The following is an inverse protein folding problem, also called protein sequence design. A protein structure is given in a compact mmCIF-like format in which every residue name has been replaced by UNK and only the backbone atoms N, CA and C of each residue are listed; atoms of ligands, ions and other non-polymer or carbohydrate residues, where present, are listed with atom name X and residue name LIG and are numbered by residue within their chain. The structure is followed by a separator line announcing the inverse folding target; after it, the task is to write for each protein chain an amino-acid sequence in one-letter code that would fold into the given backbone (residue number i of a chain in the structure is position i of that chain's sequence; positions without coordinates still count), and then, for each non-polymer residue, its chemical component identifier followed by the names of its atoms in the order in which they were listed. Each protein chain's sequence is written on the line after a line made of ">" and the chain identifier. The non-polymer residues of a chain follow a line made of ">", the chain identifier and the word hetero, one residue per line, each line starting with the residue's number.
data_IF_463829920399
#
_entry.id   IF_463829920399
#
_cell.length_a   1.000
_cell.length_b   1.000
_cell.length_c   1.000
_cell.angle_alpha   90.00
_cell.angle_beta   90.00
_cell.angle_gamma   90.00
#
_symmetry.space_group_name_H-M   'P 1'
#
loop_
_entity.id
_entity.type
_entity.pdbx_description
1 polymer ?
#
# COMPACT_ATOMS: atom_id res chain seq x y z
N UNK A 1 54.63 19.20 -3.80
CA UNK A 1 55.01 17.84 -4.38
C UNK A 1 53.91 16.77 -3.54
N UNK A 2 53.43 15.88 -4.39
CA UNK A 2 52.80 15.25 -4.27
C UNK A 2 53.23 13.55 -3.93
N UNK A 3 52.92 13.46 -2.51
CA UNK A 3 53.70 12.06 -1.76
C UNK A 3 52.88 11.33 -2.18
N UNK A 4 53.08 9.95 -2.51
CA UNK A 4 52.89 8.67 -3.15
C UNK A 4 51.78 8.47 -2.07
N UNK A 5 50.88 7.77 -2.23
CA UNK A 5 49.78 7.74 -1.16
C UNK A 5 50.56 5.85 -0.19
N UNK A 6 51.53 5.31 -0.50
CA UNK A 6 52.17 4.66 0.24
C UNK A 6 52.91 5.28 1.12
N UNK A 7 53.31 6.30 1.31
CA UNK A 7 54.34 7.25 2.45
C UNK A 7 52.56 7.67 2.87
N UNK A 8 51.84 8.24 2.84
CA UNK A 8 51.04 8.79 3.50
C UNK A 8 50.38 7.62 4.61
N UNK A 9 49.88 6.41 4.22
CA UNK A 9 49.53 5.44 5.12
C UNK A 9 50.77 4.89 6.18
N UNK A 10 52.19 4.68 5.81
CA UNK A 10 53.05 4.74 7.02
C UNK A 10 53.00 6.10 7.83
N UNK A 11 52.76 6.98 7.49
CA UNK A 11 52.72 8.00 8.17
C UNK A 11 51.84 8.28 9.17
N UNK A 12 50.63 7.54 9.01
CA UNK A 12 49.32 7.18 9.74
C UNK A 12 49.41 6.29 11.20
N UNK A 13 50.51 5.82 10.26
CA UNK A 13 50.60 4.61 11.78
C UNK A 13 51.20 4.74 12.56
N UNK A 14 52.49 5.93 12.52
CA UNK A 14 53.60 6.28 13.39
C UNK A 14 52.53 7.80 14.41
N UNK A 15 51.30 8.14 13.90
CA UNK A 15 50.76 9.01 15.05
C UNK A 15 49.98 8.22 16.05
N UNK A 16 49.52 9.03 17.34
CA UNK A 16 48.82 9.15 17.83
C UNK A 16 47.23 8.86 17.65
N UNK A 17 46.74 7.89 18.37
CA UNK A 17 44.78 7.97 18.08
C UNK A 17 44.28 9.67 18.24
N UNK A 18 45.03 10.37 18.84
CA UNK A 18 44.12 11.76 19.02
C UNK A 18 44.47 12.70 17.98
N UNK A 19 45.85 12.51 16.81
CA UNK A 19 46.42 13.13 15.70
C UNK A 19 45.56 12.45 14.99
N UNK A 20 45.42 10.89 14.54
CA UNK A 20 44.61 10.41 13.92
C UNK A 20 42.78 10.89 13.71
N UNK A 21 42.11 11.00 14.83
CA UNK A 21 41.20 11.74 15.16
C UNK A 21 40.96 13.44 14.59
N UNK A 22 41.75 14.07 15.01
CA UNK A 22 42.01 15.26 14.13
C UNK A 22 41.96 15.56 13.11
N UNK A 23 43.36 14.38 12.41
CA UNK A 23 43.38 14.69 10.89
C UNK A 23 41.96 14.15 10.40
N UNK A 24 41.14 13.79 11.07
CA UNK A 24 40.09 12.70 10.45
C UNK A 24 39.07 14.04 10.24
N UNK A 25 38.98 14.47 11.28
CA UNK A 25 37.77 15.70 11.61
C UNK A 25 38.06 16.78 10.64
N UNK A 26 39.43 17.10 10.48
CA UNK A 26 39.95 18.64 9.36
C UNK A 26 39.21 18.37 7.99
N UNK A 27 39.75 16.48 7.41
CA UNK A 27 39.43 16.57 6.21
C UNK A 27 38.08 16.37 5.68
N UNK A 28 37.16 15.64 6.92
CA UNK A 28 35.28 16.04 6.51
C UNK A 28 35.17 17.56 6.54
N UNK A 29 35.91 18.56 7.64
CA UNK A 29 35.36 19.99 7.37
C UNK A 29 35.91 20.48 6.12
N UNK A 30 37.39 20.35 5.53
CA UNK A 30 37.26 20.26 4.20
C UNK A 30 36.37 20.04 2.75
N UNK A 31 36.37 18.95 2.76
CA UNK A 31 35.10 18.30 1.94
C UNK A 31 33.80 18.78 2.17
N UNK A 32 33.51 19.20 3.36
CA UNK A 32 32.16 19.82 3.59
C UNK A 32 32.62 21.32 3.08
N UNK A 33 33.38 22.11 3.03
CA UNK A 33 33.78 23.55 2.79
C UNK A 33 33.49 23.53 0.61
N UNK A 34 34.43 22.16 0.55
CA UNK A 34 34.00 22.10 -1.21
C UNK A 34 32.97 22.04 -1.70
N UNK A 35 32.13 21.11 -0.97
CA UNK A 35 30.77 20.94 -1.18
C UNK A 35 30.05 22.40 -1.61
N UNK A 36 29.74 23.23 -0.59
CA UNK A 36 29.47 24.27 -0.21
C UNK A 36 29.97 25.23 -0.86
N UNK A 37 30.97 25.05 -1.93
CA UNK A 37 31.69 26.23 -3.20
C UNK A 37 31.10 26.14 -4.09
N UNK A 38 30.26 25.18 -4.84
CA UNK A 38 30.07 24.96 -5.88
C UNK A 38 28.60 25.52 -6.65
N UNK A 39 27.82 26.47 -5.68
CA UNK A 39 26.60 27.09 -5.79
C UNK A 39 26.00 28.06 -6.16
N UNK A 40 27.24 29.01 -6.96
CA UNK A 40 27.28 30.83 -7.64
C UNK A 40 27.84 30.84 -8.60
N UNK A 41 27.58 30.32 -9.88
CA UNK A 41 27.77 31.40 -10.89
C UNK A 41 26.60 30.73 -12.38
N UNK A 42 25.99 31.71 -12.81
CA UNK A 42 24.86 31.61 -13.75
C UNK A 42 23.62 31.98 -13.71
N UNK A 43 23.23 33.54 -13.62
CA UNK A 43 22.31 34.58 -13.69
C UNK A 43 23.19 35.41 -14.90
N UNK A 44 22.48 35.23 -15.89
CA UNK A 44 22.55 35.83 -17.15
C UNK A 44 21.83 35.79 -18.29
N UNK A 45 20.87 36.48 -18.96
CA UNK A 45 20.47 36.75 -20.10
C UNK A 45 19.06 36.20 -20.80
N UNK A 46 18.02 36.71 -20.38
CA UNK A 46 17.47 37.60 -21.27
C UNK A 46 17.50 37.60 -22.64
N UNK A 47 16.08 37.61 -23.67
CA UNK A 47 16.05 37.71 -24.88
C UNK A 47 14.49 37.58 -24.99
N UNK A 48 13.62 38.11 -24.97
CA UNK A 48 12.99 39.18 -25.88
C UNK A 48 12.30 39.06 -26.86
N UNK A 49 11.36 39.67 -27.35
CA UNK A 49 10.49 40.19 -28.45
C UNK A 49 9.47 38.76 -29.20
N UNK A 50 8.36 39.19 -29.05
CA UNK A 50 7.45 40.19 -29.10
C UNK A 50 6.33 39.98 -30.85
N UNK A 51 5.24 40.25 -31.15
CA UNK A 51 4.38 40.20 -32.15
C UNK A 51 2.76 39.92 -32.12
N UNK A 52 1.87 40.61 -31.46
CA UNK A 52 1.25 41.67 -31.93
C UNK A 52 0.30 40.45 -32.96
N UNK A 53 -0.82 40.78 -32.34
CA UNK A 53 -1.54 41.62 -33.43
C UNK A 53 -2.44 41.79 -34.57
N UNK A 54 -3.48 41.01 -35.34
CA UNK A 54 -4.61 41.68 -35.55
C UNK A 54 -5.85 40.70 -35.70
N UNK A 55 -6.95 41.50 -36.05
CA UNK A 55 -8.20 40.99 -36.72
C UNK A 55 -8.04 40.37 -38.12
N UNK A 56 -8.79 39.85 -38.61
CA UNK A 56 -9.51 40.00 -39.78
C UNK A 56 -10.80 38.85 -39.84
N UNK A 57 -11.68 38.93 -39.87
CA UNK A 57 -12.96 38.56 -40.24
C UNK A 57 -13.20 38.12 -41.47
N UNK A 58 -13.37 37.04 -42.46
CA UNK A 58 -14.40 37.08 -43.45
C UNK A 58 -14.23 35.55 -43.74
N UNK A 59 -15.34 35.02 -44.22
CA UNK A 59 -16.06 33.92 -44.92
C UNK A 59 -15.05 32.15 -45.71
N UNK A 60 -16.05 31.36 -45.25
CA UNK A 60 -15.82 29.80 -45.58
C UNK A 60 -15.41 29.82 -47.38
N UNK A 61 -15.28 28.72 -46.99
CA UNK A 61 -14.11 28.32 -48.54
C UNK A 61 -14.52 27.97 -49.84
N UNK A 62 -14.00 28.26 -51.38
CA UNK A 62 -14.57 27.60 -52.55
C UNK A 62 -13.76 26.30 -52.61
N UNK A 63 -14.70 25.31 -52.30
CA UNK A 63 -13.89 23.90 -53.15
C UNK A 63 -13.53 23.83 -54.17
N UNK A 64 -12.22 23.36 -54.27
CA UNK A 64 -11.58 23.47 -55.66
C UNK A 64 -10.84 21.47 -55.40
N UNK A 65 -10.94 20.76 -56.01
CA UNK A 65 -10.50 19.56 -56.36
C UNK A 65 -9.14 19.31 -55.86
N UNK A 66 -8.42 18.27 -54.83
CA UNK A 66 -7.11 17.75 -54.66
C UNK A 66 -6.95 16.78 -55.80
N UNK A 67 -5.99 17.25 -56.42
CA UNK A 67 -5.39 15.91 -57.01
C UNK A 67 -4.67 14.90 -56.94
N UNK A 68 -4.74 13.79 -57.46
CA UNK A 68 -4.47 12.84 -56.14
C UNK A 68 -2.90 12.23 -56.76
N UNK A 69 -2.33 13.16 -56.76
CA UNK A 69 -0.53 12.18 -57.47
C UNK A 69 0.23 13.14 -55.97
N UNK A 70 0.06 14.19 -55.09
CA UNK A 70 0.49 14.11 -54.26
C UNK A 70 0.55 13.32 -53.11
N UNK A 71 0.41 12.09 -53.35
CA UNK A 71 1.46 10.86 -52.01
C UNK A 71 2.67 11.07 -51.61
N UNK A 72 2.93 12.24 -51.71
CA UNK A 72 4.67 12.80 -50.94
C UNK A 72 4.20 12.39 -49.54
N UNK A 73 4.31 11.66 -48.44
CA UNK A 73 4.53 11.51 -47.41
C UNK A 73 5.86 11.89 -47.11
N UNK A 74 6.25 12.96 -45.86
CA UNK A 74 7.71 13.51 -45.68
C UNK A 74 7.59 12.43 -44.41
N UNK A 75 8.96 11.55 -44.88
CA UNK A 75 9.24 10.56 -43.93
C UNK A 75 9.62 11.31 -42.77
N UNK A 76 9.04 10.12 -41.70
CA UNK A 76 8.96 11.15 -40.09
C UNK A 76 10.18 11.53 -39.55
N UNK A 77 11.40 11.37 -40.25
CA UNK A 77 12.85 11.80 -39.57
C UNK A 77 12.73 13.20 -39.91
N UNK A 78 11.97 13.67 -41.01
CA UNK A 78 12.27 15.56 -41.22
C UNK A 78 11.51 16.00 -40.46
N UNK A 79 10.43 15.39 -39.65
CA UNK A 79 9.80 16.58 -38.44
C UNK A 79 10.37 16.83 -37.29
N UNK A 80 11.74 15.88 -37.27
CA UNK A 80 12.05 16.54 -35.87
C UNK A 80 11.05 16.44 -34.58
N UNK A 81 10.03 15.22 -34.78
CA UNK A 81 8.97 14.83 -33.61
C UNK A 81 9.77 14.12 -32.49
N UNK A 82 11.01 13.32 -33.01
CA UNK A 82 11.46 12.59 -32.04
C UNK A 82 11.88 13.51 -30.92
N UNK A 83 12.16 14.28 -30.78
CA UNK A 83 12.37 15.46 -29.54
C UNK A 83 11.35 15.39 -28.45
N UNK A 84 10.23 15.11 -28.39
CA UNK A 84 9.16 14.58 -27.20
C UNK A 84 10.24 13.64 -26.08
N UNK A 85 10.26 14.56 -25.10
CA UNK A 85 10.91 14.32 -24.09
C UNK A 85 9.83 12.92 -23.70
N UNK A 86 10.21 11.73 -23.61
CA UNK A 86 9.72 10.43 -23.44
C UNK A 86 9.14 10.33 -21.94
N UNK A 87 7.83 10.61 -21.80
CA UNK A 87 7.05 10.87 -19.85
C UNK A 87 7.84 9.69 -19.44
N UNK A 88 8.11 10.15 -18.05
CA UNK A 88 8.81 9.17 -17.22
C UNK A 88 7.99 7.69 -16.88
N UNK A 89 8.39 6.72 -17.04
CA UNK A 89 7.34 5.48 -16.84
C UNK A 89 6.58 5.54 -15.24
N UNK A 90 5.24 5.78 -15.77
CA UNK A 90 4.29 5.41 -14.24
C UNK A 90 4.98 4.41 -12.81
N UNK A 91 5.88 3.67 -13.43
CA UNK A 91 6.20 2.42 -12.66
C UNK A 91 7.45 3.43 -11.74
N UNK A 92 8.18 4.71 -12.22
CA UNK A 92 8.95 4.97 -11.09
C UNK A 92 8.80 6.06 -10.23
N UNK A 93 7.68 6.35 -9.77
CA UNK A 93 6.90 7.18 -9.46
C UNK A 93 6.85 6.61 -7.53
N UNK A 94 6.98 5.30 -8.00
CA UNK A 94 6.93 4.77 -6.38
C UNK A 94 8.39 4.22 -5.80
N UNK A 95 9.28 4.10 -7.10
CA UNK A 95 10.40 3.76 -6.75
C UNK A 95 11.56 5.11 -6.51
N UNK A 96 11.41 5.99 -6.24
CA UNK A 96 11.93 7.01 -5.71
C UNK A 96 11.86 7.96 -4.78
N UNK A 97 10.67 7.25 -3.74
CA UNK A 97 11.24 7.45 -2.29
C UNK A 97 12.25 7.33 -1.99
N UNK A 98 13.56 7.61 -1.63
CA UNK A 98 14.75 7.53 -1.63
C UNK A 98 14.52 6.54 -0.46
N UNK A 99 15.01 5.44 -0.70
CA UNK A 99 15.11 4.07 0.43
C UNK A 99 16.37 4.99 1.38
N UNK A 100 15.87 5.69 2.48
CA UNK A 100 16.77 5.91 3.64
C UNK A 100 17.63 4.84 4.13
N UNK A 101 18.79 4.33 3.46
CA UNK A 101 19.41 3.10 3.20
C UNK A 101 20.11 3.14 4.91
N UNK A 102 19.47 3.27 5.99
CA UNK A 102 19.43 3.09 7.07
C UNK A 102 19.65 1.28 7.60
N UNK A 103 19.72 0.74 6.65
CA UNK A 103 19.46 -0.91 6.45
C UNK A 103 21.12 -1.91 7.37
N UNK A 104 21.56 -0.71 7.85
CA UNK A 104 23.16 -1.44 8.66
C UNK A 104 23.57 -0.50 9.85
N UNK A 105 23.09 0.57 9.65
CA UNK A 105 24.01 1.25 11.15
C UNK A 105 22.95 0.86 12.39
N UNK A 106 22.25 0.28 12.44
CA UNK A 106 21.05 0.03 13.68
C UNK A 106 21.88 -1.42 13.98
N UNK A 107 21.95 -2.38 13.21
CA UNK A 107 22.56 -3.55 13.41
C UNK A 107 24.40 -3.42 14.00
N UNK A 108 25.05 -2.61 13.48
CA UNK A 108 25.82 -1.65 13.77
C UNK A 108 25.96 -1.15 15.73
N UNK A 109 25.02 -0.74 16.03
CA UNK A 109 24.35 -0.44 17.44
C UNK A 109 23.94 -1.05 17.83
N UNK A 110 23.28 -2.64 17.82
CA UNK A 110 22.82 -3.26 18.69
C UNK A 110 24.24 -4.42 18.79
N UNK A 111 25.17 -4.82 17.92
CA UNK A 111 26.05 -5.27 18.38
C UNK A 111 26.90 -4.63 19.30
N UNK A 112 27.02 -3.70 20.34
CA UNK A 112 27.86 -3.45 21.07
C UNK A 112 26.98 -3.96 22.60
N UNK A 113 25.80 -4.33 22.12
CA UNK A 113 25.05 -4.45 23.39
C UNK A 113 24.75 -6.22 23.76
N UNK A 114 25.02 -6.38 22.64
CA UNK A 114 25.54 -7.90 23.04
C UNK A 114 27.02 -8.26 22.87
N UNK A 115 28.11 -7.93 22.41
CA UNK A 115 29.67 -7.80 22.60
C UNK A 115 30.37 -6.78 23.26
N UNK A 116 29.74 -6.37 24.39
CA UNK A 116 30.53 -5.44 25.46
C UNK A 116 31.24 -6.20 25.78
N UNK A 117 32.78 -5.64 25.62
CA UNK A 117 33.55 -6.17 26.29
C UNK A 117 33.99 -5.81 27.73
N UNK A 118 33.14 -7.03 28.53
CA UNK A 118 32.74 -6.94 29.74
C UNK A 118 33.92 -6.21 30.49
N UNK A 119 34.06 -5.17 31.00
CA UNK A 119 34.77 -4.38 32.49
C UNK A 119 34.34 -5.97 33.11
N UNK A 120 35.56 -6.06 33.75
CA UNK A 120 35.48 -7.16 35.32
C UNK A 120 34.24 -6.41 35.56
N UNK A 121 33.82 -7.51 36.45
CA UNK A 121 32.86 -6.71 37.63
C UNK A 121 33.30 -6.08 38.71
N UNK A 122 32.73 -4.95 39.11
CA UNK A 122 33.02 -4.56 40.20
C UNK A 122 33.28 -5.35 41.17
N UNK A 123 34.09 -5.00 42.61
CA UNK A 123 34.11 -6.02 43.88
C UNK A 123 32.99 -6.05 44.38
N UNK A 124 32.17 -4.91 44.19
CA UNK A 124 30.47 -5.21 44.78
C UNK A 124 29.58 -6.18 44.37
N UNK A 125 29.88 -6.21 42.85
CA UNK A 125 29.39 -7.36 42.36
C UNK A 125 29.52 -9.05 42.99
N UNK A 126 30.96 -9.08 43.29
CA UNK A 126 30.94 -10.43 43.93
C UNK A 126 30.83 -10.55 45.38
N UNK A 127 30.73 -9.54 46.04
CA UNK A 127 30.32 -9.00 47.84
C UNK A 127 28.68 -9.48 47.24
N UNK A 128 27.83 -8.66 46.72
CA UNK A 128 26.48 -8.91 46.24
C UNK A 128 26.27 -10.30 46.25
N UNK A 129 27.14 -11.39 45.32
CA UNK A 129 26.98 -12.33 44.99
C UNK A 129 26.99 -13.33 46.29
N UNK A 130 27.97 -13.39 46.94
CA UNK A 130 28.17 -14.14 48.31
C UNK A 130 27.25 -13.69 49.31
N UNK A 131 26.73 -11.81 49.43
CA UNK A 131 25.60 -12.22 50.13
C UNK A 131 24.22 -13.13 49.57
N UNK A 132 24.00 -13.30 48.60
CA UNK A 132 22.40 -14.09 47.96
C UNK A 132 23.03 -15.28 48.23
N UNK A 133 24.29 -15.93 48.19
CA UNK A 133 24.46 -17.50 48.40
C UNK A 133 24.35 -17.22 49.65
N UNK A 134 24.78 -16.67 50.69
CA UNK A 134 24.42 -16.64 52.29
C UNK A 134 22.94 -16.71 52.26
N UNK A 135 22.16 -15.54 51.67
CA UNK A 135 20.68 -15.94 52.23
C UNK A 135 20.32 -16.87 51.22
N UNK A 136 20.59 -17.74 50.29
CA UNK A 136 19.95 -18.82 49.93
C UNK A 136 20.29 -20.10 50.71
N UNK A 137 21.54 -19.98 51.33
CA UNK A 137 21.79 -20.81 52.64
C UNK A 137 20.92 -20.79 53.65
N UNK A 138 20.77 -19.73 53.62
CA UNK A 138 20.21 -19.22 55.32
C UNK A 138 18.64 -19.63 55.64
N UNK A 139 18.38 -19.56 54.50
CA UNK A 139 16.68 -19.96 53.85
C UNK A 139 16.58 -21.14 53.45
N UNK A 140 17.65 -21.94 53.51
CA UNK A 140 17.37 -23.59 53.07
C UNK A 140 15.96 -24.06 53.96
N UNK A 141 15.10 -24.45 53.32
CA UNK A 141 15.10 -24.95 52.06
C UNK A 141 13.79 -24.37 51.19
N UNK A 142 13.35 -23.23 51.63
CA UNK A 142 12.31 -22.21 51.21
C UNK A 142 12.42 -21.59 49.87
N UNK A 143 13.94 -21.65 49.84
CA UNK A 143 14.44 -20.78 49.02
C UNK A 143 14.78 -21.53 47.55
N UNK A 144 14.58 -23.05 47.72
CA UNK A 144 15.17 -23.44 46.28
C UNK A 144 13.23 -23.61 45.89
N UNK A 145 12.30 -23.56 46.42
CA UNK A 145 10.96 -22.94 45.65
C UNK A 145 11.11 -21.39 44.85
N UNK A 146 11.75 -20.91 45.69
CA UNK A 146 11.15 -19.17 44.43
C UNK A 146 12.39 -19.41 43.60
N UNK A 147 13.75 -20.13 43.80
CA UNK A 147 14.86 -19.99 42.71
C UNK A 147 14.45 -20.51 41.44
N UNK A 148 13.54 -21.27 41.61
CA UNK A 148 13.63 -22.38 40.24
C UNK A 148 12.21 -22.24 39.71
N UNK A 149 12.25 -21.54 38.57
CA UNK A 149 11.41 -20.87 37.61
C UNK A 149 11.52 -22.29 35.98
N UNK A 150 10.55 -22.22 35.87
CA UNK A 150 9.93 -22.81 34.42
C UNK A 150 9.63 -21.40 33.53
N UNK A 151 10.14 -21.96 32.28
CA UNK A 151 9.32 -20.89 31.29
C UNK A 151 8.85 -21.79 30.44
N UNK A 152 7.65 -21.33 29.62
CA UNK A 152 6.83 -21.93 28.69
C UNK A 152 7.35 -22.43 27.74
N UNK A 153 7.62 -22.49 26.40
CA UNK A 153 8.38 -22.82 25.10
C UNK A 153 8.31 -21.89 24.21
N UNK A 154 6.80 -20.96 24.46
CA UNK A 154 6.46 -20.30 23.23
C UNK A 154 6.96 -18.71 24.14
N UNK A 155 7.48 -18.79 25.15
CA UNK A 155 8.36 -17.81 26.29
C UNK A 155 9.47 -17.63 26.02
N UNK A 156 10.26 -16.71 26.09
CA UNK A 156 12.33 -16.36 26.23
C UNK A 156 11.77 -15.42 27.60
N UNK A 157 12.94 -15.22 28.37
CA UNK A 157 13.49 -14.95 29.55
C UNK A 157 14.95 -14.50 29.11
N UNK A 158 14.35 -13.07 29.05
CA UNK A 158 15.48 -11.90 29.27
C UNK A 158 16.00 -11.71 30.64
N UNK A 159 17.17 -12.07 31.21
CA UNK A 159 17.88 -11.85 33.09
C UNK A 159 18.62 -10.87 32.88
N UNK A 160 18.64 -10.10 33.90
CA UNK A 160 19.60 -9.02 33.84
C UNK A 160 20.11 -9.20 35.74
N UNK A 161 21.35 -9.03 35.63
CA UNK A 161 22.49 -9.45 36.51
C UNK A 161 23.09 -8.28 37.06
N UNK A 162 22.25 -7.63 38.42
CA UNK A 162 22.89 -6.37 38.39
C UNK A 162 22.79 -5.09 37.23
N UNK A 163 21.70 -5.28 36.80
CA UNK A 163 21.44 -4.60 35.30
C UNK A 163 22.58 -4.78 34.37
N UNK A 164 22.90 -5.66 34.28
CA UNK A 164 24.08 -6.04 32.98
C UNK A 164 23.18 -7.37 32.36
N UNK A 165 22.91 -7.46 31.08
CA UNK A 165 22.04 -8.56 30.05
C UNK A 165 23.29 -9.40 30.70
N UNK A 166 22.95 -10.58 30.83
CA UNK A 166 23.35 -12.12 30.93
C UNK A 166 24.23 -12.97 29.77
N UNK A 167 25.45 -13.53 29.67
CA UNK A 167 26.03 -13.84 28.74
C UNK A 167 25.08 -15.24 28.50
N UNK A 168 24.86 -14.88 26.81
CA UNK A 168 24.04 -15.91 26.38
C UNK A 168 22.86 -15.09 25.84
N UNK A 169 22.31 -13.70 25.59
CA UNK A 169 21.75 -12.72 25.95
C UNK A 169 19.83 -13.45 26.11
N UNK A 170 19.84 -14.67 25.80
CA UNK A 170 18.09 -14.82 25.93
C UNK A 170 17.93 -16.50 26.12
N UNK A 171 17.55 -16.81 27.47
CA UNK A 171 17.49 -17.95 28.00
C UNK A 171 15.92 -18.40 27.25
N UNK A 172 16.48 -20.34 27.36
CA UNK A 172 15.67 -20.76 26.38
C UNK A 172 14.12 -20.81 27.19
N UNK A 173 13.37 -21.73 26.52
CA UNK A 173 12.17 -22.79 27.11
C UNK A 173 12.79 -23.81 28.41
N UNK A 174 12.22 -23.93 29.50
CA UNK A 174 12.73 -24.88 30.44
C UNK A 174 12.65 -24.34 32.12
N UNK A 175 13.53 -25.22 32.85
CA UNK A 175 13.38 -24.90 33.84
C UNK A 175 15.43 -23.83 33.91
N UNK A 176 15.15 -22.50 34.74
CA UNK A 176 16.02 -21.73 34.80
C UNK A 176 16.10 -21.64 36.65
N UNK A 177 17.47 -21.53 36.82
CA UNK A 177 17.90 -20.79 38.48
C UNK A 177 17.68 -19.86 38.05
N UNK A 178 16.87 -18.41 39.09
CA UNK A 178 17.00 -17.07 39.09
C UNK A 178 17.99 -16.84 40.65
N UNK A 179 18.46 -16.05 40.51
CA UNK A 179 19.26 -15.86 42.09
C UNK A 179 18.10 -14.84 42.62
N UNK A 180 17.61 -14.83 43.78
CA UNK A 180 16.81 -13.94 44.60
C UNK A 180 17.68 -12.63 45.04
N UNK A 181 16.97 -11.31 45.09
CA UNK A 181 17.46 -10.28 45.18
C UNK A 181 18.52 -9.56 44.04
N UNK A 182 19.25 -10.75 43.07
CA UNK A 182 20.28 -10.17 42.23
C UNK A 182 19.85 -9.69 40.49
N UNK A 183 18.81 -10.94 40.12
CA UNK A 183 18.64 -11.32 38.71
C UNK A 183 17.46 -10.85 39.17
N UNK A 184 17.20 -9.94 37.87
CA UNK A 184 15.76 -9.49 37.17
C UNK A 184 15.40 -10.17 36.12
N UNK A 185 14.48 -10.66 35.84
CA UNK A 185 13.66 -11.41 34.74
C UNK A 185 12.64 -10.91 33.98
N UNK A 186 12.74 -10.56 32.72
CA UNK A 186 11.57 -10.05 31.90
C UNK A 186 10.84 -11.17 30.96
N UNK A 187 10.12 -12.26 31.04
CA UNK A 187 9.42 -13.12 30.27
C UNK A 187 8.56 -12.61 29.49
N UNK A 188 8.99 -12.66 27.55
CA UNK A 188 8.41 -12.15 26.45
C UNK A 188 7.57 -13.18 25.62
N UNK A 189 6.65 -12.87 25.14
CA UNK A 189 5.88 -13.80 24.46
C UNK A 189 6.43 -13.44 23.15
N UNK A 190 6.59 -14.65 22.54
CA UNK A 190 6.77 -14.88 20.86
C UNK A 190 5.77 -15.34 19.92
N UNK A 191 4.60 -15.01 21.04
CA UNK A 191 3.41 -15.71 19.87
C UNK A 191 3.24 -14.31 19.37
N UNK A 192 2.26 -14.14 17.79
CA UNK A 192 1.93 -13.20 17.02
C UNK A 192 0.67 -12.47 18.15
N UNK A 193 0.64 -11.15 18.32
CA UNK A 193 -0.35 -10.46 19.12
C UNK A 193 -0.95 -9.99 18.12
N UNK A 194 -2.09 -9.49 18.67
CA UNK A 194 -3.05 -8.57 17.74
C UNK A 194 -3.39 -6.91 18.80
N UNK A 195 -3.10 -6.14 18.33
CA UNK A 195 -4.01 -4.96 18.54
C UNK A 195 -4.51 -3.93 17.03
N UNK A 196 -5.56 -2.92 18.55
CA UNK A 196 -6.46 -2.34 17.32
C UNK A 196 -5.75 -1.11 17.51
N UNK A 197 -5.65 -0.38 16.34
CA UNK A 197 -5.54 0.94 16.46
C UNK A 197 -6.49 1.84 16.09
N UNK A 198 -6.27 2.70 17.41
CA UNK A 198 -7.50 3.40 17.79
C UNK A 198 -7.88 4.09 16.62
N UNK A 199 -9.28 5.37 16.51
CA UNK A 199 -9.54 5.60 14.96
C UNK A 199 -9.07 6.81 14.65
N UNK A 200 -8.12 6.88 13.56
CA UNK A 200 -7.55 7.93 12.82
C UNK A 200 -8.28 9.44 11.88
N UNK A 201 -8.27 10.34 12.36
CA UNK A 201 -9.03 11.35 11.56
C UNK A 201 -8.11 11.48 10.73
N UNK A 202 -8.17 11.69 9.51
CA UNK A 202 -7.24 11.73 8.48
C UNK A 202 -8.16 13.17 6.98
N UNK A 203 -7.00 13.56 6.80
CA UNK A 203 -7.44 14.56 5.32
C UNK A 203 -7.10 13.91 4.37
N UNK A 204 -7.95 12.95 3.19
CA UNK A 204 -7.59 12.19 2.35
C UNK A 204 -7.20 13.20 1.08
N UNK A 205 -6.48 13.02 0.04
CA UNK A 205 -5.88 13.40 -1.25
C UNK A 205 -6.62 14.19 -2.09
N UNK A 206 -8.38 14.00 -1.77
CA UNK A 206 -9.27 14.55 -2.35
C UNK A 206 -10.42 15.36 -1.16
N UNK A 207 -9.31 15.85 -0.26
CA UNK A 207 -9.96 16.64 0.71
C UNK A 207 -11.65 16.27 2.18
N UNK A 208 -11.43 15.08 1.43
CA UNK A 208 -12.30 14.38 2.35
C UNK A 208 -11.71 13.91 3.89
N UNK A 209 -12.58 14.25 5.08
CA UNK A 209 -12.35 13.61 6.06
C UNK A 209 -12.94 12.35 6.05
N UNK A 210 -11.84 11.51 6.51
CA UNK A 210 -11.93 9.85 6.95
C UNK A 210 -11.70 9.65 8.18
N UNK A 211 -12.74 8.62 9.25
CA UNK A 211 -11.84 8.12 10.31
C UNK A 211 -11.78 6.91 9.71
N UNK A 212 -10.10 6.42 10.22
CA UNK A 212 -10.00 4.87 9.73
C UNK A 212 -9.69 4.23 10.98
N UNK A 213 -9.71 2.99 11.17
CA UNK A 213 -9.32 1.99 11.99
C UNK A 213 -8.40 1.04 11.53
N UNK A 214 -7.99 0.73 12.00
CA UNK A 214 -7.37 -0.86 11.56
C UNK A 214 -6.84 -1.69 12.73
N UNK A 215 -5.95 -3.38 12.32
CA UNK A 215 -5.91 -4.36 13.04
C UNK A 215 -4.43 -4.23 12.68
N UNK A 216 -3.49 -4.50 14.01
CA UNK A 216 -2.12 -5.00 13.65
C UNK A 216 -1.57 -6.33 13.77
N UNK A 217 -1.12 -7.22 13.22
CA UNK A 217 -0.89 -8.23 13.85
C UNK A 217 1.29 -8.39 14.03
N UNK A 218 1.58 -8.61 15.17
CA UNK A 218 3.04 -8.30 15.25
C UNK A 218 3.56 -9.55 16.26
N UNK A 219 4.96 -9.95 15.76
CA UNK A 219 5.10 -10.59 16.90
C UNK A 219 6.85 -10.14 17.34
N UNK A 220 7.21 -10.68 18.50
CA UNK A 220 8.60 -10.12 19.07
C UNK A 220 9.32 -10.75 18.21
N UNK A 221 10.46 -10.57 17.68
CA UNK A 221 10.89 -11.19 16.76
C UNK A 221 12.86 -11.24 17.56
N UNK A 222 13.43 -10.36 18.35
CA UNK A 222 14.28 -10.24 19.03
C UNK A 222 13.88 -10.03 20.95
N UNK A 223 13.42 -10.81 21.53
CA UNK A 223 13.29 -10.76 23.06
C UNK A 223 14.08 -9.74 23.60
N UNK A 224 15.73 -9.52 23.55
CA UNK A 224 16.62 -8.92 23.99
C UNK A 224 16.22 -7.63 23.93
N UNK A 225 15.99 -7.18 22.71
CA UNK A 225 16.28 -5.72 21.51
C UNK A 225 14.66 -5.28 22.01
N UNK A 226 13.37 -6.05 21.63
CA UNK A 226 12.01 -5.50 22.54
C UNK A 226 12.61 -4.87 23.73
N UNK A 227 13.38 -5.27 24.98
CA UNK A 227 13.26 -5.01 26.42
C UNK A 227 14.05 -3.98 26.37
N UNK A 228 15.61 -3.90 25.59
CA UNK A 228 16.57 -2.90 25.83
C UNK A 228 16.60 -1.53 25.12
N UNK A 229 15.40 -1.70 24.20
CA UNK A 229 16.16 -0.75 22.96
C UNK A 229 14.70 0.57 23.12
N UNK A 230 14.00 0.03 23.51
CA UNK A 230 12.32 0.67 24.13
C UNK A 230 11.50 0.55 25.21
N UNK A 231 11.52 1.31 26.05
CA UNK A 231 10.28 1.07 27.14
C UNK A 231 8.99 0.31 26.98
N UNK A 232 8.57 0.26 25.80
CA UNK A 232 7.55 -0.67 25.80
C UNK A 232 6.99 -0.45 24.16
N UNK A 233 7.73 -1.78 23.51
CA UNK A 233 7.54 -2.20 22.56
C UNK A 233 5.78 -1.65 21.65
N UNK A 234 5.18 -2.58 22.56
CA UNK A 234 3.80 -2.40 22.10
C UNK A 234 3.20 -1.23 21.96
N UNK A 235 3.25 -0.38 23.06
CA UNK A 235 2.99 1.08 23.19
C UNK A 235 3.43 1.32 21.40
N UNK A 236 5.02 1.47 21.76
CA UNK A 236 5.68 2.51 20.71
C UNK A 236 5.29 1.87 19.29
N UNK A 237 4.81 0.71 18.93
CA UNK A 237 4.49 0.05 17.71
C UNK A 237 2.78 0.55 17.46
N UNK A 238 2.11 0.42 18.60
CA UNK A 238 0.85 1.15 18.18
C UNK A 238 1.17 2.36 17.85
N UNK A 239 1.91 3.62 18.53
CA UNK A 239 2.17 5.18 17.92
C UNK A 239 2.73 4.92 16.64
N UNK A 240 3.66 4.44 16.12
CA UNK A 240 3.93 4.41 15.20
C UNK A 240 2.49 3.82 14.01
N UNK A 241 2.43 2.72 14.13
CA UNK A 241 0.94 2.38 13.61
C UNK A 241 0.08 3.56 13.11
N UNK A 242 -0.58 4.58 13.79
CA UNK A 242 -0.72 5.35 13.97
C UNK A 242 -0.75 6.95 12.94
N UNK A 243 1.13 7.10 13.40
CA UNK A 243 1.22 8.24 12.54
C UNK A 243 1.50 7.26 11.03
N UNK A 244 1.85 6.18 10.34
CA UNK A 244 2.44 5.43 9.34
C UNK A 244 0.76 5.53 8.49
N UNK A 245 -0.07 4.76 9.09
CA UNK A 245 -1.73 5.27 8.72
C UNK A 245 -1.75 6.13 8.17
N UNK A 246 -2.26 7.19 9.23
CA UNK A 246 -2.06 8.54 8.85
C UNK A 246 -1.33 9.03 7.19
N UNK A 247 0.01 8.47 7.79
CA UNK A 247 0.97 9.72 6.32
C UNK A 247 0.70 8.54 4.72
N UNK A 248 -0.06 7.44 5.21
CA UNK A 248 -0.38 6.32 3.81
C UNK A 248 -1.49 7.04 3.25
N UNK A 249 -2.23 6.81 4.09
CA UNK A 249 -3.85 7.27 3.73
C UNK A 249 -4.01 8.37 3.26
N UNK A 250 -2.96 9.51 4.04
CA UNK A 250 -3.36 11.10 3.45
C UNK A 250 -3.02 11.45 2.26
N UNK A 251 -2.38 10.40 1.68
CA UNK A 251 -1.89 10.21 -0.13
C UNK A 251 -2.66 9.52 -0.37
N UNK A 252 -3.55 8.92 -0.28
CA UNK A 252 -5.15 7.93 -1.30
C UNK A 252 -6.12 9.05 -1.56
N UNK A 253 -6.93 8.48 -2.26
CA UNK A 253 -7.55 9.58 -2.81
C UNK A 253 -8.52 8.19 -2.24
N UNK A 254 -9.72 8.68 -1.72
CA UNK A 254 -11.49 8.10 -0.83
C UNK A 254 -11.62 6.77 -1.30
N UNK A 255 -11.69 7.03 -3.18
CA UNK A 255 -11.96 5.79 -4.19
C UNK A 255 -11.04 4.99 -3.96
N UNK A 256 -9.83 4.89 -3.82
CA UNK A 256 -8.82 4.17 -3.85
C UNK A 256 -8.72 3.54 -2.18
N UNK A 257 -9.27 4.46 -1.40
CA UNK A 257 -9.13 3.78 0.28
C UNK A 257 -10.23 2.83 0.04
N UNK A 258 -11.55 2.59 -0.27
CA UNK A 258 -12.73 1.75 -0.19
C UNK A 258 -12.48 0.69 -1.16
N UNK A 259 -11.90 0.63 -2.66
CA UNK A 259 -11.63 0.37 -3.44
C UNK A 259 -10.46 -1.31 -3.24
N UNK A 260 -9.10 -0.30 -2.76
CA UNK A 260 -7.74 -0.67 -2.63
C UNK A 260 -7.46 -0.86 -0.99
N UNK A 261 -7.87 -1.62 -0.78
CA UNK A 261 -7.86 -1.92 1.37
C UNK A 261 -6.48 -2.78 0.95
N UNK A 262 -6.73 -3.79 0.21
CA UNK A 262 -5.40 -4.70 0.63
C UNK A 262 -4.12 -4.01 -0.14
N UNK A 263 -4.27 -3.14 -0.98
CA UNK A 263 -2.72 -2.21 -1.53
C UNK A 263 -2.70 -1.35 -0.23
N UNK A 264 -3.28 -0.92 0.07
CA UNK A 264 -2.82 0.34 1.68
C UNK A 264 -1.86 -0.45 2.59
N UNK A 265 -2.63 -1.59 2.95
CA UNK A 265 -2.22 -2.78 4.20
C UNK A 265 -1.49 -2.88 4.18
N UNK A 266 -0.65 -3.60 2.49
CA UNK A 266 0.53 -3.62 2.55
C UNK A 266 1.55 -2.56 2.13
N UNK A 267 1.34 -1.68 1.95
CA UNK A 267 2.37 -0.24 1.84
C UNK A 267 2.60 -0.28 3.15
N UNK A 268 1.76 -0.16 4.01
CA UNK A 268 1.46 0.63 5.69
C UNK A 268 2.39 -1.07 5.92
N UNK A 269 1.94 -2.00 5.47
CA UNK A 269 2.67 -3.37 6.59
C UNK A 269 4.91 -3.13 6.62
N UNK A 270 4.24 -2.53 5.35
CA UNK A 270 6.02 -2.41 5.15
C UNK A 270 6.53 -1.55 5.80
N UNK A 271 6.02 -0.03 5.47
CA UNK A 271 6.68 0.94 6.54
C UNK A 271 6.71 0.77 8.02
N UNK A 272 5.70 -0.08 8.32
CA UNK A 272 5.60 -0.30 10.27
C UNK A 272 6.91 -1.08 10.39
N UNK A 273 6.49 -2.03 9.37
CA UNK A 273 8.02 -3.21 9.50
C UNK A 273 9.15 -2.81 9.40
N UNK A 274 9.61 -1.99 8.66
CA UNK A 274 10.70 -1.23 9.13
C UNK A 274 11.44 -0.51 9.42
N UNK A 275 10.40 0.19 10.19
CA UNK A 275 10.27 0.99 11.33
C UNK A 275 10.57 0.30 12.98
N UNK A 276 9.72 -0.89 12.73
CA UNK A 276 9.79 -1.34 13.88
C UNK A 276 10.99 -2.39 14.29
N UNK A 277 11.62 -2.55 13.34
CA UNK A 277 12.83 -3.27 13.36
C UNK A 277 13.64 -3.31 14.10
N UNK A 278 13.95 -1.93 14.61
CA UNK A 278 15.03 -1.39 15.42
C UNK A 278 14.66 -2.32 16.93
N UNK A 279 13.26 -1.94 17.24
CA UNK A 279 12.80 -2.26 18.49
C UNK A 279 12.24 -3.93 18.35
N UNK A 280 12.86 -5.19 18.23
CA UNK A 280 12.72 -6.44 17.60
C UNK A 280 11.85 -7.16 17.37
N UNK A 281 10.72 -5.81 16.78
CA UNK A 281 9.38 -6.61 16.95
C UNK A 281 9.18 -6.52 15.44
N UNK A 282 8.41 -7.59 14.81
CA UNK A 282 8.18 -8.23 13.13
C UNK A 282 6.90 -8.06 13.21
N UNK A 283 6.42 -6.99 12.04
CA UNK A 283 5.20 -6.83 11.70
C UNK A 283 4.89 -8.09 10.57
N UNK A 284 3.66 -8.81 10.55
CA UNK A 284 3.17 -10.08 10.30
C UNK A 284 1.94 -9.73 9.22
N UNK A 285 1.37 -8.42 9.66
CA UNK A 285 0.19 -8.66 9.08
C UNK A 285 -0.11 -6.96 9.48
N UNK A 286 -0.67 -6.27 8.79
CA UNK A 286 -2.03 -4.81 8.55
C UNK A 286 -3.44 -5.03 7.99
N UNK A 287 -4.21 -5.44 8.90
CA UNK A 287 -6.08 -5.14 8.36
C UNK A 287 -6.37 -3.35 8.62
N UNK A 288 -6.96 -3.34 7.67
CA UNK A 288 -8.05 -2.10 7.40
C UNK A 288 -9.68 -2.64 8.25
N UNK A 289 -9.80 -1.89 9.33
CA UNK A 289 -11.31 -2.46 9.99
C UNK A 289 -12.21 -1.86 9.42
N UNK A 290 -12.33 -0.53 8.96
CA UNK A 290 -13.36 0.07 9.01
C UNK A 290 -13.08 1.93 8.31
N UNK A 291 -13.58 2.23 7.35
CA UNK A 291 -13.26 3.75 6.83
C UNK A 291 -14.47 4.01 7.09
N UNK A 292 -14.83 5.08 7.77
CA UNK A 292 -16.16 5.97 8.44
C UNK A 292 -16.23 7.25 7.78
N UNK A 293 -17.18 7.98 6.76
CA UNK A 293 -17.02 9.42 6.14
C UNK A 293 -18.37 9.77 7.27
N UNK A 294 -18.12 11.15 7.70
CA UNK A 294 -19.12 11.97 8.19
C UNK A 294 -20.86 11.50 7.23
N UNK A 295 -21.73 11.27 8.05
CA UNK A 295 -23.04 11.20 7.40
C UNK A 295 -23.34 11.60 6.75
N UNK A 296 -23.54 12.79 6.49
CA UNK A 296 -24.13 14.20 5.46
C UNK A 296 -23.22 13.41 4.07
N UNK A 297 -21.72 13.47 3.94
CA UNK A 297 -20.95 13.01 3.15
C UNK A 297 -21.59 11.72 2.14
N UNK A 298 -21.67 10.61 3.28
CA UNK A 298 -22.17 9.50 3.11
C UNK A 298 -23.61 9.15 2.39
N UNK A 299 -24.44 9.91 2.81
CA UNK A 299 -25.67 9.83 2.21
C UNK A 299 -25.86 11.32 0.70
N UNK A 300 -24.94 11.80 0.88
CA UNK A 300 -25.15 12.45 -0.63
C UNK A 300 -24.34 11.53 -1.83
N UNK A 301 -23.21 11.18 -1.26
CA UNK A 301 -22.41 10.27 -2.13
C UNK A 301 -23.59 8.96 -2.71
N UNK A 302 -24.09 7.90 -1.19
CA UNK A 302 -25.09 7.19 -2.44
C UNK A 302 -26.50 7.47 -2.94
N UNK A 303 -26.66 8.62 -3.04
CA UNK A 303 -27.68 9.22 -3.78
C UNK A 303 -27.32 9.46 -5.05
N UNK A 304 -26.12 10.51 -5.06
CA UNK A 304 -25.20 10.45 -6.31
C UNK A 304 -25.39 8.88 -6.64
N UNK A 305 -24.53 8.29 -6.35
CA UNK A 305 -24.51 6.93 -6.90
C UNK A 305 -25.25 6.23 -7.47
N UNK A 306 -26.37 6.16 -6.73
CA UNK A 306 -27.73 5.44 -6.62
C UNK A 306 -28.35 6.55 -8.34
N UNK A 307 -28.13 7.29 -8.23
CA UNK A 307 -28.92 8.44 -9.70
C UNK A 307 -27.83 7.74 -10.88
N UNK A 308 -26.89 8.29 -10.80
CA UNK A 308 -25.93 7.26 -11.62
C UNK A 308 -25.88 6.05 -12.15
N UNK A 309 -25.93 5.12 -11.32
CA UNK A 309 -26.74 3.68 -11.49
C UNK A 309 -27.88 3.96 -12.11
N UNK A 310 -29.02 4.03 -11.89
CA UNK A 310 -30.42 4.59 -12.64
C UNK A 310 -30.35 5.18 -14.34
N UNK A 311 -29.70 6.21 -14.41
CA UNK A 311 -29.44 6.66 -15.47
C UNK A 311 -28.78 5.82 -16.39
N UNK A 312 -27.73 4.74 -16.01
CA UNK A 312 -26.74 3.43 -16.91
C UNK A 312 -27.57 2.57 -16.62
N UNK A 313 -28.62 2.26 -16.29
CA UNK A 313 -29.29 1.42 -16.52
C UNK A 313 -30.33 1.56 -17.43
N UNK A 314 -30.78 2.78 -17.53
CA UNK A 314 -31.75 2.94 -18.53
C UNK A 314 -31.17 3.55 -20.01
N UNK A 315 -29.74 3.53 -19.85
CA UNK A 315 -28.86 3.76 -21.44
C UNK A 315 -28.84 2.35 -21.65
N UNK A 316 -28.60 1.12 -21.43
CA UNK A 316 -28.44 -0.05 -21.22
C UNK A 316 -29.48 -0.71 -21.28
N UNK A 317 -30.53 -0.71 -20.94
CA UNK A 317 -32.01 -0.98 -21.67
C UNK A 317 -32.30 -0.45 -22.43
N UNK A 318 -32.35 0.58 -23.08
CA UNK A 318 -32.70 1.45 -24.45
C UNK A 318 -31.38 0.70 -25.34
N UNK A 319 -30.43 0.58 -25.47
CA UNK A 319 -29.82 0.27 -25.76
C UNK A 319 -29.81 -1.23 -26.01
N UNK A 320 -30.16 -2.28 -24.98
CA UNK A 320 -30.72 -3.65 -25.30
C UNK A 320 -31.99 -3.88 -25.93
N UNK A 321 -32.97 -2.53 -25.98
CA UNK A 321 -34.02 -2.97 -27.04
C UNK A 321 -33.62 -1.99 -28.85
N UNK A 322 -32.73 -1.50 -28.60
CA UNK A 322 -32.33 -0.60 -29.70
C UNK A 322 -32.03 -2.43 -31.06
N UNK A 323 -30.81 -2.63 -29.95
CA UNK A 323 -30.23 -4.36 -30.27
C UNK A 323 -30.98 -5.63 -30.92
N UNK A 324 -32.27 -5.58 -29.33
CA UNK A 324 -33.05 -6.39 -29.59
C UNK A 324 -34.03 -6.18 -31.17
N UNK A 325 -34.48 -4.95 -31.02
CA UNK A 325 -34.97 -4.66 -32.47
C UNK A 325 -34.20 -5.02 -33.71
N UNK A 326 -33.32 -4.36 -33.82
CA UNK A 326 -32.46 -5.08 -35.19
C UNK A 326 -32.35 -6.42 -35.34
N UNK A 327 -32.29 -6.96 -34.29
CA UNK A 327 -32.13 -8.56 -34.16
C UNK A 327 -33.58 -9.33 -34.46
N UNK A 328 -34.77 -8.63 -34.46
CA UNK A 328 -36.02 -8.37 -34.40
C UNK A 328 -36.46 -8.60 -35.86
N UNK A 329 -35.68 -7.55 -36.73
CA UNK A 329 -36.29 -7.22 -37.32
C UNK A 329 -35.04 -7.87 -38.88
N UNK A 330 -34.13 -8.51 -38.58
CA UNK A 330 -33.49 -9.73 -39.47
C UNK A 330 -33.97 -10.73 -39.52
N UNK A 331 -34.75 -11.19 -38.07
CA UNK A 331 -35.45 -12.62 -38.14
C UNK A 331 -36.63 -12.43 -38.61
N UNK A 332 -37.13 -10.84 -38.93
CA UNK A 332 -38.49 -10.73 -39.14
C UNK A 332 -38.52 -11.32 -41.19
N UNK A 333 -36.97 -10.51 -41.64
CA UNK A 333 -36.91 -10.26 -42.87
C UNK A 333 -36.68 -11.85 -43.49
N UNK A 334 -35.75 -12.90 -42.87
CA UNK A 334 -35.89 -14.06 -43.07
C UNK A 334 -37.38 -14.91 -42.91
N UNK A 335 -38.19 -14.80 -42.32
CA UNK A 335 -39.34 -14.93 -41.78
C UNK A 335 -40.52 -14.87 -42.76
N UNK A 336 -40.29 -13.52 -43.53
CA UNK A 336 -40.76 -13.09 -44.78
C UNK A 336 -40.58 -14.00 -45.99
N UNK A 337 -39.61 -14.32 -45.92
CA UNK A 337 -38.81 -15.14 -47.66
C UNK A 337 -39.92 -15.95 -47.59
N UNK A 338 -40.46 -17.12 -46.33
CA UNK A 338 -41.86 -18.12 -47.26
C UNK A 338 -42.97 -18.23 -46.06
N UNK A 339 -44.12 -17.96 -46.58
CA UNK A 339 -45.73 -17.57 -46.10
C UNK A 339 -45.86 -18.64 -44.65
N UNK A 340 -45.44 -19.79 -44.99
CA UNK A 340 -45.28 -20.98 -44.14
C UNK A 340 -44.62 -20.63 -42.71
N UNK A 341 -43.69 -20.09 -42.70
CA UNK A 341 -42.86 -19.87 -41.67
C UNK A 341 -43.60 -18.87 -40.60
N UNK A 342 -44.04 -17.73 -41.30
CA UNK A 342 -44.70 -17.03 -40.36
C UNK A 342 -46.30 -18.20 -40.00
N UNK A 343 -46.72 -19.03 -40.20
CA UNK A 343 -47.70 -19.70 -39.63
C UNK A 343 -47.51 -20.62 -38.64
N UNK A 344 -46.25 -21.04 -39.14
CA UNK A 344 -45.17 -22.14 -37.86
C UNK A 344 -44.76 -21.20 -36.83
N UNK A 345 -44.57 -19.77 -36.54
CA UNK A 345 -43.91 -18.91 -35.95
C UNK A 345 -45.44 -18.35 -35.12
N UNK A 346 -46.40 -18.27 -35.67
CA UNK A 346 -47.73 -18.31 -34.97
C UNK A 346 -48.00 -19.41 -34.29
N UNK A 347 -48.27 -20.68 -34.55
CA UNK A 347 -48.44 -21.99 -33.84
C UNK A 347 -47.24 -21.93 -33.02
N UNK A 348 -45.99 -21.49 -32.99
CA UNK A 348 -45.39 -21.47 -31.66
C UNK A 348 -46.04 -20.72 -30.64
N UNK A 349 -46.20 -19.51 -31.33
CA UNK A 349 -46.53 -17.97 -29.92
C UNK A 349 -47.80 -18.82 -29.69
N UNK A 350 -48.59 -19.34 -29.84
CA UNK A 350 -49.78 -20.30 -29.42
C UNK A 350 -49.24 -21.23 -28.65
N UNK A 351 -48.51 -22.29 -28.85
CA UNK A 351 -47.91 -22.93 -27.58
C UNK A 351 -47.14 -22.50 -26.55
N UNK A 352 -46.51 -21.13 -26.97
CA UNK A 352 -45.93 -20.32 -25.56
C UNK A 352 -47.40 -19.74 -24.89
N UNK A 353 -48.67 -19.30 -24.87
CA UNK A 353 -49.50 -18.49 -24.47
C UNK A 353 -50.27 -19.74 -23.57
N UNK A 354 -50.13 -20.91 -24.63
CA UNK A 354 -50.97 -21.81 -24.03
C UNK A 354 -49.81 -22.36 -22.80
N UNK A 355 -48.62 -22.68 -22.44
CA UNK A 355 -47.82 -23.05 -21.59
C UNK A 355 -48.23 -21.91 -20.62
N UNK A 356 -48.19 -20.41 -20.59
CA UNK A 356 -49.07 -20.22 -19.40
C UNK A 356 -49.93 -20.31 -19.10
N UNK A 357 -51.00 -20.41 -17.40
CA UNK A 357 -51.49 -20.62 -17.52
C UNK A 357 -53.15 -20.00 -17.62
N UNK A 358 -53.28 -19.64 -18.38
CA UNK A 358 -54.20 -18.88 -19.29
C UNK A 358 -55.03 -19.43 -19.64
N UNK A 359 -56.62 -19.25 -19.13
CA UNK A 359 -57.79 -20.06 -19.38
C UNK A 359 -58.51 -19.58 -20.66
N UNK A 360 -57.97 -18.60 -21.32
CA UNK A 360 -58.60 -17.92 -22.55
C UNK A 360 -57.52 -17.31 -23.78
N UNK A 361 -57.74 -18.29 -24.53
CA UNK A 361 -56.82 -18.13 -26.17
C UNK A 361 -57.57 -17.51 -27.51
N UNK A 362 -57.43 -16.39 -26.91
CA UNK A 362 -58.16 -15.29 -28.34
C UNK A 362 -57.39 -15.42 -29.54
N UNK A 363 -57.88 -16.52 -30.47
CA UNK A 363 -57.37 -16.62 -31.85
C UNK A 363 -57.77 -15.31 -33.02
N UNK A 364 -56.87 -14.73 -33.26
CA UNK A 364 -57.41 -13.58 -34.46
C UNK A 364 -57.79 -14.27 -35.69
N UNK A 365 -58.83 -14.56 -36.31
CA UNK A 365 -59.20 -15.55 -37.56
C UNK A 365 -58.99 -14.62 -39.01
N UNK A 366 -57.68 -14.61 -39.92
CA UNK A 366 -57.51 -14.59 -40.86
C UNK A 366 -58.63 -13.64 -42.00
N UNK A 367 -59.28 -12.20 -41.80
CA UNK A 367 -60.00 -11.76 -42.81
C UNK A 367 -59.61 -11.69 -44.14
N UNK A 368 -58.75 -12.57 -44.73
CA UNK A 368 -58.52 -12.57 -45.75
C UNK A 368 -59.39 -14.24 -46.42
N UNK A 369 -59.29 -15.31 -45.70
CA UNK A 369 -60.52 -16.34 -45.72
C UNK A 369 -62.19 -15.95 -45.44
N UNK A 370 -62.25 -15.36 -44.46
CA UNK A 370 -63.54 -14.66 -44.38
C UNK A 370 -64.13 -13.85 -45.14
N UNK A 371 -63.44 -12.85 -45.95
CA UNK A 371 -63.57 -12.58 -46.82
C UNK A 371 -63.53 -13.42 -48.17
N UNK A 372 -62.77 -14.21 -48.31
CA UNK A 372 -63.02 -15.25 -49.74
C UNK A 372 -64.62 -16.16 -49.65
N UNK A 373 -64.79 -16.36 -48.70
CA UNK A 373 -65.84 -17.06 -48.04
C UNK A 373 -67.20 -15.87 -48.34
N UNK A 374 -67.25 -14.61 -47.82
CA UNK A 374 -68.33 -13.49 -47.96
C UNK A 374 -68.40 -13.22 -49.46
N UNK A 375 -67.13 -13.20 -50.42
CA UNK A 375 -67.32 -12.46 -51.81
C UNK A 375 -68.07 -13.83 -52.27
N UNK A 376 -67.57 -15.21 -52.19
CA UNK A 376 -68.60 -16.25 -52.55
C UNK A 376 -69.83 -16.59 -52.41
N UNK A 377 -70.36 -16.22 -51.21
CA UNK A 377 -71.97 -15.62 -50.79
C UNK A 377 -72.49 -14.34 -51.80
N UNK A 378 -71.88 -13.21 -51.78
CA UNK A 378 -72.09 -12.30 -52.69
C UNK A 378 -72.60 -12.59 -53.95
N UNK A 379 -71.86 -13.00 -54.63
CA UNK A 379 -71.88 -13.55 -55.89
C UNK A 379 -73.02 -14.77 -55.99
N UNK A 380 -73.56 -15.16 -55.47
CA UNK A 380 -74.77 -16.00 -55.57
C UNK A 380 -76.29 -15.52 -55.49
N UNK A 381 -76.13 -14.48 -55.41
CA UNK A 381 -77.96 -13.12 -55.48
C UNK A 381 -77.34 -12.65 -56.91
#
# INVERSE_FOLDING_TARGET
>A
MDRSPGEERRAMHKMSATERRQRIMRRIHTLQSEDTGYSNEGSLSRRSSTASVKDETASAPPSASINPNLLFVPDIRSLGLDRGEVPPHKRDAIEKIPMRARSQSWLIRTRHLLHEEREPPPLISHMMLIFSFLLILLSFPWCLFFCVKVVKEYQRAVIFRLGRLIKGGTKGPGLFFVLPCIDTMKIVDLRVLSFDVPPQEILSRDSVTVSVEAVIYFRVSNPVISVTNVNDAQFSTRLLAQTTLRNVLGTKTLSEMLSERDAIASISEKVLDEGTDPWGVKVERVEIKDIRLPHQLMRSMAAEAEAVRRARAAIIAAQGEKDASESLQTAADTIAQNKMTIQLRYLQTLTKISAQRNNTIVMPYPIEVAKHYMKKFHQKS
#
